data_IF_320112255611
#
_entry.id   IF_320112255611
#
_cell.length_a   1.000
_cell.length_b   1.000
_cell.length_c   1.000
_cell.angle_alpha   90.00
_cell.angle_beta   90.00
_cell.angle_gamma   90.00
#
_symmetry.space_group_name_H-M   'P 1'
#
loop_
_entity.id
_entity.type
_entity.pdbx_description
1 polymer ?
#
# COMPACT_ATOMS: atom_id res chain seq x y z
N UNK A 1 9.80 -11.00 -15.14
CA UNK A 1 10.10 -10.46 -13.23
C UNK A 1 10.25 -8.88 -12.94
N UNK A 2 10.21 -8.36 -11.92
CA UNK A 2 9.98 -7.02 -11.73
C UNK A 2 11.32 -6.49 -11.36
N UNK A 3 12.61 -6.78 -11.40
CA UNK A 3 13.86 -6.78 -11.13
C UNK A 3 14.45 -7.02 -12.57
N UNK A 4 14.44 -7.37 -13.87
CA UNK A 4 15.48 -7.49 -14.84
C UNK A 4 15.81 -6.49 -15.29
N UNK A 5 15.28 -5.47 -15.31
CA UNK A 5 15.33 -4.31 -15.98
C UNK A 5 16.71 -3.31 -15.33
N UNK A 6 16.62 -3.74 -14.00
CA UNK A 6 18.10 -3.03 -13.19
C UNK A 6 17.36 -1.96 -11.88
N UNK A 7 15.86 -1.56 -12.47
CA UNK A 7 15.65 -0.11 -12.41
C UNK A 7 15.07 -0.28 -10.67
N UNK A 8 14.76 -1.29 -10.22
CA UNK A 8 14.49 -1.59 -8.95
C UNK A 8 15.72 -2.40 -8.33
N UNK A 9 16.08 -2.28 -6.79
CA UNK A 9 17.08 -3.05 -6.06
C UNK A 9 16.77 -3.78 -5.31
N UNK A 10 15.29 -3.79 -5.28
CA UNK A 10 14.61 -4.81 -4.04
C UNK A 10 13.72 -4.53 -4.34
N UNK A 11 12.81 -6.15 -3.94
CA UNK A 11 11.33 -5.81 -4.41
C UNK A 11 10.34 -7.01 -3.11
N UNK A 12 9.74 -6.46 -2.61
CA UNK A 12 8.79 -7.01 -1.63
C UNK A 12 7.62 -7.90 -2.46
N UNK A 13 7.32 -9.01 -2.18
CA UNK A 13 5.92 -9.83 -2.49
C UNK A 13 4.51 -8.74 -2.67
N UNK A 14 4.76 -7.80 -1.56
CA UNK A 14 3.55 -7.02 -1.78
C UNK A 14 3.32 -5.48 -2.52
N UNK A 15 4.89 -5.63 -2.58
CA UNK A 15 5.35 -4.34 -4.02
C UNK A 15 5.16 -4.78 -5.35
N UNK A 16 5.50 -6.13 -5.58
CA UNK A 16 5.70 -6.88 -6.51
C UNK A 16 4.13 -7.38 -7.35
N UNK A 17 3.09 -7.95 -6.08
CA UNK A 17 1.25 -8.10 -6.37
C UNK A 17 0.73 -7.28 -6.63
N UNK A 18 0.66 -6.29 -5.66
CA UNK A 18 0.31 -4.72 -5.50
C UNK A 18 0.29 -4.20 -7.14
N UNK A 19 1.56 -4.34 -7.46
CA UNK A 19 1.85 -3.67 -9.40
C UNK A 19 1.45 -4.20 -9.91
N UNK A 20 1.80 -5.58 -9.71
CA UNK A 20 1.52 -6.11 -11.08
C UNK A 20 -0.56 -5.83 -11.31
N UNK A 21 -1.04 -6.53 -9.93
CA UNK A 21 -2.66 -6.39 -9.80
C UNK A 21 -3.14 -4.88 -10.45
N UNK A 22 -2.30 -3.85 -9.92
CA UNK A 22 -2.72 -2.29 -10.55
C UNK A 22 -2.61 -2.24 -12.09
N UNK A 23 -1.38 -2.82 -12.15
CA UNK A 23 -1.60 -2.65 -14.40
C UNK A 23 -2.35 -3.89 -14.53
N UNK A 24 -2.96 -4.67 -14.00
CA UNK A 24 -3.53 -6.29 -14.89
C UNK A 24 -4.87 -5.20 -14.43
N UNK A 25 -5.06 -4.98 -13.51
CA UNK A 25 -6.83 -4.35 -13.40
C UNK A 25 -7.11 -2.77 -14.24
N UNK A 26 -5.90 -1.85 -14.32
CA UNK A 26 -5.97 -0.68 -15.67
C UNK A 26 -6.02 -1.38 -16.81
N UNK A 27 -5.49 -2.83 -17.29
CA UNK A 27 -5.62 -3.70 -18.59
C UNK A 27 -7.16 -3.95 -18.82
N UNK A 28 -7.63 -4.60 -17.91
CA UNK A 28 -8.67 -5.25 -18.00
C UNK A 28 -9.85 -4.37 -17.80
N UNK A 29 -9.80 -3.06 -17.63
CA UNK A 29 -10.69 -2.08 -17.70
C UNK A 29 -10.87 -1.29 -19.09
N UNK A 30 -9.56 -1.40 -19.28
CA UNK A 30 -9.75 -0.53 -21.06
C UNK A 30 -9.56 1.13 -20.30
N UNK A 31 -9.11 1.27 -19.66
CA UNK A 31 -8.71 2.47 -18.81
C UNK A 31 -7.96 3.17 -20.16
N UNK A 32 -8.65 4.77 -20.15
CA UNK A 32 -8.12 5.77 -21.29
C UNK A 32 -6.85 6.06 -21.15
N UNK A 33 -5.76 5.86 -21.81
CA UNK A 33 -4.49 6.08 -21.31
C UNK A 33 -3.91 7.15 -21.12
N UNK A 34 -4.48 8.09 -21.05
CA UNK A 34 -4.53 9.73 -20.30
C UNK A 34 -5.45 9.29 -18.94
N UNK A 35 -5.98 8.42 -18.62
CA UNK A 35 -6.96 8.63 -17.53
C UNK A 35 -5.92 8.35 -16.13
N UNK A 36 -5.96 9.13 -15.36
CA UNK A 36 -5.07 8.70 -13.98
C UNK A 36 -5.85 7.78 -12.97
N UNK A 37 -5.43 6.95 -12.66
CA UNK A 37 -5.92 5.69 -11.61
C UNK A 37 -5.02 5.93 -10.40
N UNK A 38 -6.02 5.90 -9.18
CA UNK A 38 -5.92 5.61 -8.24
C UNK A 38 -5.39 4.76 -7.86
N UNK A 39 -4.36 4.10 -6.79
CA UNK A 39 -4.14 3.12 -5.82
C UNK A 39 -4.13 3.35 -4.58
N UNK A 40 -4.73 3.50 -3.79
CA UNK A 40 -4.68 3.02 -2.15
C UNK A 40 -4.40 1.76 -1.45
N UNK A 41 -3.18 1.87 -0.82
CA UNK A 41 -3.25 0.68 0.65
C UNK A 41 -2.85 1.29 1.39
N UNK A 42 -2.60 -0.05 2.78
CA UNK A 42 -2.11 0.77 3.84
C UNK A 42 -0.70 0.71 4.27
N UNK A 43 -0.31 1.47 4.86
CA UNK A 43 0.88 1.20 5.34
C UNK A 43 1.25 1.64 6.91
N UNK A 44 1.85 0.30 7.51
CA UNK A 44 2.17 0.09 9.24
C UNK A 44 2.99 1.39 9.49
N UNK A 45 2.65 2.02 10.55
CA UNK A 45 3.18 3.33 10.74
C UNK A 45 4.15 3.07 12.25
N UNK A 46 3.86 1.48 13.41
CA UNK A 46 4.42 1.13 14.60
C UNK A 46 5.70 1.51 14.59
N UNK A 47 6.50 1.51 13.51
CA UNK A 47 8.19 1.36 13.06
C UNK A 47 8.80 2.94 12.50
N UNK A 48 7.21 3.61 12.30
CA UNK A 48 8.12 4.85 11.26
C UNK A 48 8.04 5.97 12.75
N UNK A 49 7.31 5.83 13.82
CA UNK A 49 7.04 7.21 14.82
C UNK A 49 8.87 6.96 15.74
N UNK A 50 9.11 8.33 16.36
CA UNK A 50 9.83 8.47 17.45
C UNK A 50 9.25 8.60 18.51
N UNK A 51 9.09 8.14 20.21
CA UNK A 51 9.48 6.77 20.29
C UNK A 51 8.79 5.67 19.11
N UNK A 52 8.69 4.61 18.56
CA UNK A 52 8.30 3.84 18.32
C UNK A 52 7.04 3.17 18.60
N UNK A 53 6.35 2.56 18.36
CA UNK A 53 4.66 1.81 19.25
C UNK A 53 5.73 1.13 19.92
N UNK A 54 4.81 0.64 21.45
CA UNK A 54 5.36 -0.69 21.70
C UNK A 54 4.95 -2.05 21.24
N UNK A 55 5.78 -2.27 21.26
CA UNK A 55 5.32 -4.19 20.95
C UNK A 55 4.03 -4.63 21.93
N UNK A 56 3.19 -4.97 21.52
CA UNK A 56 1.91 -5.44 21.69
C UNK A 56 0.86 -4.44 21.90
N UNK A 57 0.75 -3.17 21.29
CA UNK A 57 -0.18 -1.76 21.61
C UNK A 57 -1.22 -2.31 20.18
N UNK A 58 -2.52 -2.93 20.79
CA UNK A 58 -3.09 -3.26 20.02
C UNK A 58 -4.38 -1.97 19.75
N UNK A 59 -4.05 -1.46 18.52
CA UNK A 59 -5.30 -0.02 18.32
C UNK A 59 -5.21 -0.17 16.61
N UNK A 60 -5.67 0.82 15.92
CA UNK A 60 -5.35 0.90 14.09
C UNK A 60 -4.03 1.72 14.65
N UNK A 61 -2.87 0.91 13.47
CA UNK A 61 -1.54 2.23 13.67
C UNK A 61 -1.25 1.77 12.05
N UNK A 62 -1.80 2.16 11.25
CA UNK A 62 -2.37 1.97 9.74
C UNK A 62 -2.26 3.75 9.33
N UNK A 63 -1.90 4.51 7.77
CA UNK A 63 -1.96 5.14 7.70
C UNK A 63 -2.24 4.86 6.28
N UNK A 64 -3.27 5.38 5.16
CA UNK A 64 -3.98 5.13 3.94
C UNK A 64 -2.45 6.14 3.16
N UNK A 65 -1.73 5.33 2.36
CA UNK A 65 -0.86 5.56 1.14
C UNK A 65 -1.65 5.73 0.07
N UNK A 66 -1.29 6.58 -1.08
CA UNK A 66 -2.16 7.20 -2.04
C UNK A 66 -1.01 6.67 -3.37
N UNK A 67 -0.95 5.86 -4.51
CA UNK A 67 -0.30 6.15 -5.14
C UNK A 67 -1.33 6.99 -6.55
N UNK A 68 -0.64 7.90 -7.23
CA UNK A 68 -1.28 7.93 -8.41
C UNK A 68 -0.41 7.51 -9.97
N UNK A 69 -1.43 6.99 -10.74
CA UNK A 69 -0.44 6.90 -12.13
C UNK A 69 -1.15 7.30 -13.47
N UNK A 70 -0.70 7.52 -14.71
CA UNK A 70 -1.43 7.50 -15.62
C UNK A 70 -1.29 6.17 -16.06
N UNK A 71 -2.97 5.16 -16.80
CA UNK A 71 -3.30 4.01 -16.89
C UNK A 71 -2.14 3.71 -18.24
N UNK A 72 -1.96 4.37 -19.03
CA UNK A 72 -0.95 4.50 -20.41
C UNK A 72 0.34 3.93 -19.97
N UNK A 73 0.99 4.91 -18.75
CA UNK A 73 2.38 4.64 -18.39
C UNK A 73 2.26 3.15 -17.80
N UNK A 74 1.51 3.00 -16.43
CA UNK A 74 1.90 1.72 -16.07
C UNK A 74 1.57 0.15 -17.12
N UNK A 75 0.84 0.75 -18.00
CA UNK A 75 0.40 -0.34 -19.11
C UNK A 75 1.45 -0.64 -19.76
N UNK A 76 1.88 0.67 -20.18
CA UNK A 76 3.47 0.53 -21.62
C UNK A 76 4.55 0.41 -20.72
N UNK A 77 5.05 0.87 -20.07
CA UNK A 77 6.44 0.44 -19.11
C UNK A 77 6.35 -0.90 -18.82
N UNK A 78 7.58 -1.25 -18.36
CA UNK A 78 7.91 -2.54 -17.19
C UNK A 78 7.01 -2.61 -16.55
N UNK A 79 7.20 -3.84 -15.53
CA UNK A 79 6.59 -4.16 -13.76
C UNK A 79 7.37 -3.35 -13.10
N UNK A 80 8.57 -2.98 -13.65
CA UNK A 80 9.53 -2.54 -12.58
C UNK A 80 9.10 -1.06 -12.08
N UNK A 81 8.46 -0.67 -13.26
CA UNK A 81 7.82 1.13 -13.10
C UNK A 81 6.79 1.17 -12.30
N UNK A 82 5.90 0.20 -11.77
CA UNK A 82 4.63 0.28 -10.85
C UNK A 82 5.12 -0.66 -9.97
N UNK A 83 6.23 -1.15 -9.59
CA UNK A 83 6.60 -1.49 -8.42
C UNK A 83 7.44 -0.33 -7.31
N UNK A 84 8.39 0.32 -8.26
CA UNK A 84 8.92 1.46 -7.99
C UNK A 84 8.09 2.54 -7.50
N UNK A 85 6.91 2.98 -7.93
CA UNK A 85 5.50 3.75 -8.12
C UNK A 85 5.12 3.60 -6.51
N UNK A 86 4.61 2.06 -6.39
CA UNK A 86 4.46 1.60 -4.94
C UNK A 86 5.20 1.78 -3.90
N UNK A 87 6.86 1.05 -4.40
CA UNK A 87 8.15 1.56 -3.10
C UNK A 87 7.94 3.05 -2.83
N UNK A 88 7.61 4.39 -3.73
CA UNK A 88 7.95 5.66 -3.03
C UNK A 88 6.51 5.32 -2.22
N UNK A 89 5.46 5.70 -2.76
CA UNK A 89 4.47 5.45 -1.85
C UNK A 89 4.33 4.92 -0.52
N UNK A 90 5.58 4.01 -0.63
CA UNK A 90 5.37 3.17 1.09
C UNK A 90 6.40 4.54 1.90
N UNK A 91 7.42 5.13 1.03
CA UNK A 91 8.32 5.26 1.79
C UNK A 91 8.06 6.59 2.06
N UNK A 92 7.52 7.22 1.40
CA UNK A 92 6.47 8.78 1.52
C UNK A 92 6.00 9.09 3.03
N UNK A 93 5.96 8.10 3.57
CA UNK A 93 4.96 7.43 4.95
C UNK A 93 6.11 7.74 5.48
N UNK A 94 6.39 8.84 6.21
CA UNK A 94 7.57 9.20 7.12
C UNK A 94 6.80 9.55 8.07
N UNK A 95 7.73 10.04 9.41
CA UNK A 95 7.14 10.45 10.63
C UNK A 95 6.27 11.75 10.61
N UNK A 96 6.62 12.61 9.73
CA UNK A 96 6.18 13.73 9.24
C UNK A 96 4.75 13.54 8.74
N UNK A 97 4.82 12.71 7.94
CA UNK A 97 3.62 12.42 6.99
C UNK A 97 2.65 11.87 8.26
N UNK A 98 2.89 10.72 9.02
CA UNK A 98 1.93 10.25 10.19
C UNK A 98 1.50 11.37 11.53
N UNK A 99 2.22 12.50 11.40
CA UNK A 99 2.14 13.30 12.22
C UNK A 99 1.05 15.10 11.06
N UNK A 100 0.92 14.83 10.08
CA UNK A 100 0.29 15.43 9.30
C UNK A 100 -0.77 14.81 9.12
N UNK A 101 -0.75 13.72 8.85
CA UNK A 101 -2.07 12.80 8.56
C UNK A 101 -3.09 12.82 10.03
N UNK A 102 -2.34 12.73 10.93
CA UNK A 102 -2.88 12.93 12.64
C UNK A 102 -3.29 14.43 12.45
N UNK A 103 -3.27 14.82 12.02
CA UNK A 103 -3.69 16.85 11.80
C UNK A 103 -4.78 17.00 11.22
N UNK A 104 -4.54 16.33 9.87
CA UNK A 104 -5.79 16.07 8.67
C UNK A 104 -6.60 15.92 9.87
N UNK A 105 -6.82 14.20 10.15
CA UNK A 105 -7.96 13.66 10.75
C UNK A 105 -8.71 14.35 11.60
N UNK A 106 -7.66 15.37 12.55
CA UNK A 106 -8.51 15.76 13.39
C UNK A 106 -9.37 17.35 13.16
N UNK A 107 -8.84 17.64 12.16
CA UNK A 107 -9.63 19.13 11.03
C UNK A 107 -10.74 18.48 10.77
N UNK A 108 -10.51 17.42 9.66
CA UNK A 108 -11.62 16.90 9.01
C UNK A 108 -12.63 15.89 9.97
N UNK A 109 -14.02 15.91 9.62
CA UNK A 109 -14.56 14.84 10.12
C UNK A 109 -15.23 13.73 9.81
N UNK A 110 -14.76 12.72 10.41
CA UNK A 110 -14.52 11.30 9.87
C UNK A 110 -15.27 11.00 8.65
N UNK A 111 -16.72 11.51 8.01
CA UNK A 111 -17.11 12.05 7.37
C UNK A 111 -16.85 12.76 6.11
N UNK A 112 -15.48 13.27 5.99
CA UNK A 112 -15.07 13.92 4.64
C UNK A 112 -14.15 13.88 4.72
N UNK A 113 -13.60 12.40 4.73
CA UNK A 113 -12.33 11.89 3.66
C UNK A 113 -12.62 11.29 2.79
N UNK A 114 -12.58 11.97 1.13
CA UNK A 114 -12.89 11.62 0.19
C UNK A 114 -11.83 10.46 -0.39
N UNK A 115 -12.51 9.57 0.21
CA UNK A 115 -11.45 7.81 -0.54
C UNK A 115 -12.43 8.06 -1.76
N UNK A 116 -11.97 8.66 -2.86
CA UNK A 116 -12.49 8.84 -4.09
C UNK A 116 -11.31 7.49 -4.95
N UNK A 117 -10.99 6.93 -4.60
CA UNK A 117 -10.12 5.74 -5.56
C UNK A 117 -10.86 4.40 -5.26
N UNK A 118 -11.52 3.92 -6.51
CA UNK A 118 -11.76 2.71 -6.83
C UNK A 118 -10.99 1.55 -6.94
N UNK A 119 -9.90 1.51 -6.45
CA UNK A 119 -8.55 0.33 -6.06
C UNK A 119 -8.18 0.50 -4.53
N UNK A 120 -7.96 -0.42 -3.93
CA UNK A 120 -7.55 -0.58 -2.65
C UNK A 120 -6.83 -1.90 -2.28
N UNK A 121 -5.53 -2.12 -2.23
CA UNK A 121 -5.32 -3.46 -1.68
C UNK A 121 -4.96 -3.71 -0.13
N UNK A 122 -5.17 -4.71 0.82
CA UNK A 122 -4.93 -4.45 1.83
C UNK A 122 -3.88 -6.05 1.55
N UNK A 123 -2.85 -6.04 2.68
CA UNK A 123 -2.21 -7.24 2.66
C UNK A 123 -2.85 -7.87 4.34
N UNK A 124 -2.91 -9.04 4.08
CA UNK A 124 -3.07 -9.78 5.42
C UNK A 124 -2.01 -10.77 5.34
N UNK A 125 -1.27 -10.52 4.83
CA UNK A 125 0.21 -11.59 5.16
C UNK A 125 0.97 -12.18 6.46
N UNK A 126 0.77 -10.88 7.00
CA UNK A 126 1.30 -10.61 8.77
C UNK A 126 -0.25 -11.19 9.62
N UNK A 127 -1.21 -11.62 9.54
CA UNK A 127 -2.14 -12.23 10.25
C UNK A 127 -1.54 -13.55 10.82
N UNK A 128 -1.59 -13.53 12.23
CA UNK A 128 -0.52 -14.53 13.04
C UNK A 128 -1.80 -15.61 12.67
N UNK A 129 -1.70 -16.76 12.05
CA UNK A 129 -2.74 -17.71 11.84
C UNK A 129 -1.99 -18.97 12.55
N UNK A 130 -0.70 -19.00 13.08
CA UNK A 130 -0.31 -19.90 14.11
C UNK A 130 -0.49 -19.67 15.32
N UNK A 131 -1.04 -18.69 16.05
CA UNK A 131 -1.36 -18.55 17.04
C UNK A 131 -2.98 -18.71 17.87
N UNK A 132 -3.43 -19.98 16.31
CA UNK A 132 -5.20 -20.07 17.33
C UNK A 132 -5.11 -22.06 17.22
N UNK A 133 -3.90 -22.19 17.88
CA UNK A 133 -4.05 -23.35 18.72
C UNK A 133 -4.67 -22.97 19.57
N UNK A 134 -5.93 -23.96 20.06
CA UNK A 134 -6.77 -24.24 21.38
C UNK A 134 -6.33 -25.28 21.28
N UNK A 135 -5.44 -25.91 21.12
CA UNK A 135 -5.72 -28.03 21.44
C UNK A 135 -5.77 -28.65 20.72
N UNK A 136 -6.34 -27.75 19.28
CA UNK A 136 -7.13 -28.53 17.77
C UNK A 136 -6.08 -28.79 16.99
N UNK A 137 -4.77 -27.95 17.18
CA UNK A 137 -3.81 -28.04 15.98
C UNK A 137 -4.08 -26.99 15.43
N UNK A 138 -2.72 -26.60 14.48
CA UNK A 138 -2.51 -25.56 13.59
C UNK A 138 -3.59 -25.15 12.73
N UNK A 139 -3.81 -24.09 12.05
CA UNK A 139 -4.79 -24.04 11.13
C UNK A 139 -3.90 -23.75 9.99
N UNK A 140 -3.68 -25.00 9.01
CA UNK A 140 -3.26 -25.63 8.08
C UNK A 140 -3.35 -24.21 7.05
#
# INVERSE_FOLDING_TARGET
MAMKDGTIKTCSDFTALTAFVWRARSKALQMNPDQTTQLLFMVDVRSKLNPPLPKGYFSNEIVISTCLGRSGELIKNPLSFAVEEVQNGIKMVNEEFVRSWIDCFEEMRAKDVPLLSHFIVSSWIRLPTECADFGWGELT
#
